data_IF_251031262051
#
_entry.id   IF_251031262051
#
_cell.length_a   1.000
_cell.length_b   1.000
_cell.length_c   1.000
_cell.angle_alpha   90.00
_cell.angle_beta   90.00
_cell.angle_gamma   90.00
#
_symmetry.space_group_name_H-M   'P 1'
#
loop_
_entity.id
_entity.type
_entity.pdbx_description
1 polymer ?
#
# COMPACT_ATOMS: atom_id res chain seq x y z
N UNK A 1 64.02 -43.28 91.66
CA UNK A 1 64.21 -43.29 90.45
C UNK A 1 62.44 -42.74 90.01
N UNK A 2 62.35 -41.79 90.22
CA UNK A 2 60.82 -41.15 89.57
C UNK A 2 60.91 -41.35 87.52
N UNK A 3 59.86 -41.77 87.46
CA UNK A 3 59.63 -42.15 86.37
C UNK A 3 58.69 -41.19 85.73
N UNK A 4 58.61 -40.28 85.23
CA UNK A 4 57.77 -38.90 84.44
C UNK A 4 58.23 -38.85 83.32
N UNK A 5 56.74 -39.51 83.13
CA UNK A 5 56.03 -39.29 81.58
C UNK A 5 55.87 -37.70 81.51
N UNK A 6 55.66 -37.35 79.70
CA UNK A 6 55.46 -36.43 79.37
C UNK A 6 54.27 -36.07 79.50
N UNK A 7 53.62 -34.78 78.88
CA UNK A 7 52.15 -35.19 78.89
C UNK A 7 52.09 -35.01 77.76
N UNK A 8 50.85 -35.16 77.03
CA UNK A 8 50.61 -35.65 75.59
C UNK A 8 49.85 -34.41 75.10
N UNK A 9 50.35 -33.74 73.30
CA UNK A 9 49.68 -32.62 73.09
C UNK A 9 48.06 -32.80 72.80
N UNK A 10 47.75 -31.86 73.15
CA UNK A 10 45.80 -31.20 73.02
C UNK A 10 45.98 -30.78 71.32
N UNK A 11 45.51 -31.99 70.94
CA UNK A 11 45.36 -31.34 69.28
C UNK A 11 44.07 -31.16 68.61
N UNK A 12 43.30 -30.33 68.94
CA UNK A 12 41.96 -29.63 68.57
C UNK A 12 41.64 -30.58 67.19
N UNK A 13 40.14 -32.23 67.60
CA UNK A 13 39.63 -32.57 66.79
C UNK A 13 39.17 -31.71 65.53
N UNK A 14 39.23 -30.93 64.81
CA UNK A 14 38.24 -30.48 63.57
C UNK A 14 37.63 -31.46 63.43
N UNK A 15 36.36 -31.53 63.11
CA UNK A 15 35.46 -32.22 62.48
C UNK A 15 34.78 -31.38 61.25
N UNK A 16 35.47 -32.38 60.31
CA UNK A 16 35.13 -32.21 58.54
C UNK A 16 33.48 -32.11 58.57
N UNK A 17 33.18 -31.39 57.63
CA UNK A 17 31.79 -31.45 57.29
C UNK A 17 31.67 -32.68 56.54
N UNK A 18 30.39 -33.20 56.99
CA UNK A 18 29.84 -34.63 56.12
C UNK A 18 29.41 -33.91 54.96
N UNK A 19 30.06 -33.64 53.70
CA UNK A 19 29.90 -33.83 52.52
C UNK A 19 29.37 -35.61 52.30
N UNK A 20 27.66 -35.32 52.35
CA UNK A 20 26.98 -36.12 51.89
C UNK A 20 27.00 -36.59 50.32
N UNK A 21 27.31 -37.32 49.84
CA UNK A 21 27.75 -37.61 47.92
C UNK A 21 26.35 -37.58 47.97
N UNK A 22 25.93 -37.00 46.76
CA UNK A 22 24.27 -37.50 46.88
C UNK A 22 24.42 -38.80 45.90
N UNK A 23 23.31 -39.94 46.22
CA UNK A 23 23.26 -40.52 45.91
C UNK A 23 22.70 -41.13 44.03
N UNK A 24 23.82 -41.82 43.22
CA UNK A 24 23.87 -41.52 42.05
C UNK A 24 22.20 -41.46 41.06
N UNK A 25 21.20 -41.81 42.36
CA UNK A 25 19.70 -41.89 41.59
C UNK A 25 19.04 -40.89 42.18
N UNK A 26 19.75 -39.62 42.82
CA UNK A 26 19.61 -38.14 43.53
C UNK A 26 20.08 -37.29 42.02
N UNK A 27 21.28 -37.75 41.51
CA UNK A 27 21.71 -37.34 40.71
C UNK A 27 21.25 -37.41 39.27
N UNK A 28 20.41 -38.55 38.80
CA UNK A 28 19.93 -38.60 38.02
C UNK A 28 18.22 -38.36 38.23
N UNK A 29 17.66 -37.90 39.27
CA UNK A 29 16.41 -37.41 39.03
C UNK A 29 16.37 -36.28 39.13
N UNK A 30 17.42 -35.19 39.57
CA UNK A 30 17.54 -33.91 39.69
C UNK A 30 18.11 -33.41 38.32
N UNK A 31 18.94 -34.55 37.47
CA UNK A 31 18.71 -34.31 35.89
C UNK A 31 17.87 -34.55 34.70
N UNK A 32 16.71 -35.56 35.01
CA UNK A 32 15.84 -35.90 34.71
C UNK A 32 14.75 -34.29 34.73
N UNK A 33 14.50 -33.72 35.89
CA UNK A 33 13.40 -32.82 36.48
C UNK A 33 13.67 -31.45 36.15
N UNK A 34 15.57 -31.43 35.78
CA UNK A 34 16.20 -30.03 35.10
C UNK A 34 15.96 -30.21 33.93
N UNK A 35 15.90 -31.51 33.24
CA UNK A 35 15.80 -31.56 31.76
C UNK A 35 14.00 -31.48 31.49
N UNK A 36 12.83 -32.16 32.28
CA UNK A 36 11.53 -31.61 31.92
C UNK A 36 11.49 -29.92 32.18
N UNK A 37 11.95 -29.44 32.80
CA UNK A 37 11.87 -27.96 33.43
C UNK A 37 12.54 -27.16 32.05
N UNK A 38 13.78 -27.68 31.35
CA UNK A 38 14.24 -27.18 30.63
C UNK A 38 13.05 -27.45 28.88
N UNK A 39 12.76 -28.32 28.94
CA UNK A 39 11.83 -28.55 28.06
C UNK A 39 10.28 -27.60 28.02
N UNK A 40 9.62 -27.75 28.89
CA UNK A 40 8.81 -26.87 29.24
C UNK A 40 8.85 -25.62 29.21
N UNK A 41 10.24 -24.74 29.77
CA UNK A 41 11.17 -23.37 29.45
C UNK A 41 10.99 -23.53 27.89
N UNK A 42 11.64 -24.37 27.27
CA UNK A 42 11.43 -23.99 25.43
C UNK A 42 10.31 -24.74 24.88
N UNK A 43 8.68 -24.90 25.73
CA UNK A 43 8.08 -25.03 24.69
C UNK A 43 7.41 -23.87 25.13
N UNK A 44 7.45 -22.95 26.36
CA UNK A 44 6.70 -21.96 26.50
C UNK A 44 6.64 -20.66 25.81
N UNK A 45 8.70 -20.93 25.79
CA UNK A 45 9.01 -19.00 25.18
C UNK A 45 8.61 -18.58 23.77
N UNK A 46 8.51 -20.02 22.67
CA UNK A 46 8.06 -19.70 21.65
C UNK A 46 6.46 -18.96 21.55
N UNK A 47 5.35 -19.44 22.44
CA UNK A 47 3.79 -19.63 22.87
C UNK A 47 3.86 -18.13 23.66
N UNK A 48 4.90 -17.97 24.24
CA UNK A 48 4.66 -16.50 25.16
C UNK A 48 5.15 -15.25 23.88
N UNK A 49 5.84 -15.17 23.48
CA UNK A 49 6.53 -14.42 22.40
C UNK A 49 5.41 -14.24 21.23
N UNK A 50 5.01 -15.35 20.86
CA UNK A 50 3.84 -15.44 19.75
C UNK A 50 2.83 -14.09 20.26
N UNK A 51 2.29 -14.21 21.79
CA UNK A 51 1.66 -13.53 22.05
C UNK A 51 1.52 -12.08 22.86
N UNK A 52 2.99 -12.10 22.82
CA UNK A 52 3.52 -10.64 22.99
C UNK A 52 3.22 -9.74 21.23
N UNK A 53 3.61 -10.79 20.30
CA UNK A 53 3.57 -10.22 18.91
C UNK A 53 2.22 -9.68 18.60
N UNK A 54 1.02 -10.47 18.93
CA UNK A 54 -0.36 -10.11 19.15
C UNK A 54 -0.66 -8.84 19.75
N UNK A 55 -0.45 -9.01 20.80
CA UNK A 55 -0.81 -7.67 21.98
C UNK A 55 0.23 -6.21 21.16
N UNK A 56 1.40 -6.40 20.75
CA UNK A 56 1.93 -5.10 19.98
C UNK A 56 1.39 -5.19 18.95
N UNK A 57 0.62 -6.07 17.73
CA UNK A 57 -0.07 -6.04 16.50
C UNK A 57 -1.49 -5.26 17.15
N UNK A 58 -1.86 -5.65 18.43
CA UNK A 58 -3.29 -4.90 18.12
C UNK A 58 -3.30 -3.85 19.06
N UNK A 59 -2.38 -3.43 19.89
CA UNK A 59 -2.18 -1.70 20.08
C UNK A 59 -1.61 -1.19 19.42
N UNK A 60 -0.88 -1.49 18.40
CA UNK A 60 -0.35 -0.71 16.93
C UNK A 60 -1.54 -0.24 16.08
N UNK A 61 -2.05 -1.32 16.10
CA UNK A 61 -3.41 -1.54 14.92
C UNK A 61 -4.55 -0.24 15.46
N UNK A 62 -4.95 -0.74 16.97
CA UNK A 62 -5.68 0.33 17.82
C UNK A 62 -4.80 2.15 17.65
N UNK A 63 -3.90 2.23 17.53
CA UNK A 63 -2.45 3.17 17.96
C UNK A 63 -2.89 4.22 16.37
N UNK A 64 -2.83 3.47 15.31
CA UNK A 64 -3.49 3.49 13.93
C UNK A 64 -4.77 4.57 13.41
N UNK A 65 -5.49 3.50 14.32
CA UNK A 65 -7.23 3.84 14.41
C UNK A 65 -7.38 5.31 15.03
N UNK A 66 -6.61 5.48 15.91
CA UNK A 66 -6.40 6.34 16.84
C UNK A 66 -5.43 7.36 16.36
N UNK A 67 -5.04 7.89 15.29
CA UNK A 67 -4.05 8.37 14.78
C UNK A 67 -4.33 10.30 15.44
N UNK A 68 -5.51 10.57 15.05
CA UNK A 68 -6.34 11.62 15.44
C UNK A 68 -5.84 12.16 16.89
N UNK A 69 -6.41 11.55 17.82
CA UNK A 69 -6.25 11.96 19.59
C UNK A 69 -4.79 11.79 19.65
N UNK A 70 -4.24 10.86 19.36
CA UNK A 70 -2.61 10.50 19.56
C UNK A 70 -1.81 11.54 18.66
N UNK A 71 -2.03 12.02 17.50
CA UNK A 71 -1.50 13.19 16.83
C UNK A 71 -0.39 12.33 16.31
N UNK A 72 -0.02 11.36 16.24
CA UNK A 72 1.29 10.60 15.75
C UNK A 72 0.51 10.06 14.02
N UNK A 73 1.54 9.98 12.94
CA UNK A 73 1.33 9.79 11.29
C UNK A 73 0.95 8.13 11.83
N UNK A 74 0.19 7.71 10.96
CA UNK A 74 -0.07 6.38 11.21
C UNK A 74 0.55 4.99 10.27
N UNK A 75 1.71 6.05 9.73
CA UNK A 75 2.87 5.28 9.13
C UNK A 75 4.10 5.27 9.64
N UNK A 76 4.35 6.16 10.81
CA UNK A 76 5.42 6.14 11.32
C UNK A 76 5.05 4.79 12.18
N UNK A 77 3.78 5.11 13.00
CA UNK A 77 3.05 3.83 13.84
C UNK A 77 2.93 2.21 12.94
N UNK A 78 2.75 2.21 11.82
CA UNK A 78 3.00 1.15 11.15
C UNK A 78 4.70 0.65 11.20
N UNK A 79 5.19 1.10 10.80
CA UNK A 79 6.47 1.33 10.21
C UNK A 79 7.24 0.48 12.06
N UNK A 80 6.90 1.18 12.66
CA UNK A 80 7.62 0.75 14.29
C UNK A 80 7.12 -0.98 14.52
N UNK A 81 5.60 -0.16 14.17
CA UNK A 81 5.53 -1.75 14.54
C UNK A 81 5.71 -2.99 13.87
N UNK A 82 5.86 -3.03 12.73
CA UNK A 82 6.27 -4.19 11.74
C UNK A 82 7.61 -4.50 12.05
N UNK A 83 8.53 -3.49 12.42
CA UNK A 83 9.98 -3.67 12.50
C UNK A 83 9.47 -4.28 14.05
N UNK A 84 9.14 -4.07 15.10
CA UNK A 84 8.73 -4.49 16.47
C UNK A 84 8.71 -5.90 16.36
N UNK A 85 7.53 -6.25 15.84
CA UNK A 85 6.70 -7.48 15.59
C UNK A 85 8.11 -8.17 14.62
N UNK A 86 8.53 -8.11 13.25
CA UNK A 86 10.38 -8.67 13.01
C UNK A 86 10.75 -9.44 14.23
N UNK A 87 10.86 -7.82 14.67
CA UNK A 87 12.36 -8.26 16.07
C UNK A 87 12.25 -9.19 16.73
N UNK A 88 10.74 -9.12 17.71
CA UNK A 88 10.39 -10.52 18.59
C UNK A 88 10.19 -11.59 17.64
N UNK A 89 9.81 -11.72 16.25
CA UNK A 89 9.60 -12.90 16.14
C UNK A 89 10.77 -13.86 15.84
N UNK A 90 12.22 -12.94 15.54
CA UNK A 90 14.00 -13.50 16.05
C UNK A 90 14.20 -13.97 17.17
N UNK A 91 13.38 -13.70 18.22
CA UNK A 91 13.40 -14.63 19.31
C UNK A 91 12.04 -15.58 19.94
N UNK A 92 12.28 -16.49 18.89
CA UNK A 92 10.89 -17.53 18.89
C UNK A 92 11.81 -18.73 18.78
N UNK A 93 13.00 -18.45 18.68
CA UNK A 93 13.64 -19.82 17.89
C UNK A 93 13.72 -20.54 16.82
N UNK A 94 13.13 -19.53 15.91
CA UNK A 94 13.00 -20.25 14.15
C UNK A 94 14.19 -19.61 13.64
N UNK A 95 14.65 -20.71 12.73
CA UNK A 95 16.06 -20.37 12.13
C UNK A 95 16.64 -19.21 11.42
N UNK A 96 17.71 -18.44 11.59
CA UNK A 96 17.99 -17.81 10.94
C UNK A 96 17.47 -17.62 9.18
N UNK A 97 18.02 -18.79 8.96
CA UNK A 97 17.38 -19.05 7.45
C UNK A 97 16.00 -18.97 7.32
N UNK A 98 15.40 -19.33 7.81
CA UNK A 98 13.60 -19.16 7.58
C UNK A 98 12.90 -17.50 7.50
N UNK A 99 13.88 -17.11 8.68
CA UNK A 99 13.11 -15.54 8.76
C UNK A 99 13.94 -14.67 7.95
N UNK A 100 15.36 -14.97 7.48
CA UNK A 100 15.62 -14.21 6.15
C UNK A 100 14.71 -14.15 4.78
N UNK A 101 14.79 -15.50 4.50
CA UNK A 101 13.87 -16.09 3.27
C UNK A 101 11.77 -15.58 3.45
N UNK A 102 11.46 -15.53 4.66
CA UNK A 102 10.25 -14.87 4.90
C UNK A 102 10.49 -13.31 5.01
N UNK A 103 11.47 -12.65 5.75
CA UNK A 103 11.67 -11.21 5.49
C UNK A 103 12.02 -10.85 3.72
N UNK A 104 12.89 -11.23 3.22
CA UNK A 104 13.24 -11.16 1.94
C UNK A 104 11.60 -11.49 1.09
N UNK A 105 10.76 -12.37 1.06
CA UNK A 105 9.51 -12.45 0.21
C UNK A 105 8.76 -12.00 0.59
N UNK A 106 8.63 -10.99 1.66
CA UNK A 106 7.83 -9.87 2.14
C UNK A 106 8.31 -8.72 1.37
N UNK A 107 9.39 -8.27 1.54
CA UNK A 107 10.27 -7.21 0.80
C UNK A 107 10.17 -7.05 -0.63
N UNK A 108 10.01 -8.36 -1.04
CA UNK A 108 9.63 -8.40 -2.63
C UNK A 108 8.28 -8.46 -2.90
N UNK A 109 7.40 -8.51 -2.29
CA UNK A 109 5.98 -8.42 -2.63
C UNK A 109 5.44 -6.86 -2.14
N UNK A 110 6.46 -6.06 -1.35
CA UNK A 110 6.19 -4.53 -0.96
C UNK A 110 6.79 -4.12 -2.34
N UNK A 111 7.93 -4.49 -2.59
CA UNK A 111 8.52 -3.94 -3.59
C UNK A 111 8.24 -3.82 -4.68
N UNK A 112 7.31 -4.99 -4.99
CA UNK A 112 7.03 -4.91 -6.34
C UNK A 112 5.61 -3.98 -6.40
N UNK A 113 5.00 -3.67 -5.27
CA UNK A 113 3.20 -3.08 -5.17
C UNK A 113 4.35 -1.62 -5.62
N UNK A 114 5.35 -1.61 -4.63
CA UNK A 114 6.07 0.45 -4.43
C UNK A 114 6.37 0.72 -6.31
N UNK A 115 7.02 -0.27 -6.56
CA UNK A 115 7.60 -0.09 -8.16
C UNK A 115 6.42 -0.29 -9.07
N UNK A 116 4.69 -0.89 -8.81
CA UNK A 116 4.14 -0.70 -9.88
C UNK A 116 3.37 0.66 -9.39
N UNK A 117 3.21 1.25 -8.49
CA UNK A 117 2.74 2.38 -8.37
C UNK A 117 3.26 3.67 -8.18
N UNK A 118 4.40 3.33 -8.15
CA UNK A 118 5.69 4.70 -8.39
C UNK A 118 5.41 4.82 -10.16
N UNK A 119 5.46 3.61 -11.07
CA UNK A 119 5.56 3.64 -12.12
C UNK A 119 4.04 4.17 -12.64
N UNK A 120 2.93 3.57 -12.36
CA UNK A 120 1.46 4.17 -12.63
C UNK A 120 1.74 5.61 -12.02
N UNK A 121 1.75 6.18 -11.45
CA UNK A 121 1.93 7.66 -10.46
C UNK A 121 2.71 8.41 -12.14
N UNK A 122 4.27 7.71 -12.42
CA UNK A 122 4.65 8.77 -13.09
C UNK A 122 4.30 8.73 -14.29
N UNK A 123 3.53 7.84 -14.56
CA UNK A 123 2.87 7.56 -16.27
C UNK A 123 1.88 8.70 -16.35
N UNK A 124 0.83 8.75 -15.17
CA UNK A 124 -0.26 9.61 -15.10
C UNK A 124 0.35 11.09 -15.31
N UNK A 125 1.06 11.31 -14.30
CA UNK A 125 1.72 12.98 -14.16
C UNK A 125 2.46 12.88 -15.15
N UNK A 126 2.94 12.75 -15.94
CA UNK A 126 3.60 12.60 -17.10
C UNK A 126 2.30 13.28 -18.50
N UNK A 127 0.99 12.62 -18.21
CA UNK A 127 -0.16 12.61 -19.57
C UNK A 127 -0.66 13.84 -18.62
N UNK A 128 -0.91 14.40 -16.89
CA UNK A 128 -1.24 15.61 -17.01
C UNK A 128 -0.10 16.73 -17.10
N UNK A 129 0.90 16.82 -16.80
CA UNK A 129 2.09 17.81 -17.77
C UNK A 129 2.09 18.24 -18.56
N UNK A 130 1.09 17.46 -19.48
CA UNK A 130 0.76 17.61 -21.03
C UNK A 130 -0.02 17.59 -21.16
N UNK A 131 -1.16 18.51 -20.25
CA UNK A 131 -2.64 18.73 -20.61
C UNK A 131 -3.12 17.19 -21.04
N UNK A 132 -2.46 16.29 -20.70
CA UNK A 132 -3.20 15.30 -22.00
C UNK A 132 -4.84 15.18 -21.91
N UNK A 133 -5.10 15.36 -20.34
CA UNK A 133 -6.83 14.49 -19.65
C UNK A 133 -7.53 15.95 -20.28
N UNK A 134 -7.08 17.17 -21.07
CA UNK A 134 -7.82 18.03 -21.53
C UNK A 134 -8.34 17.56 -23.15
N UNK A 135 -8.20 16.39 -23.42
CA UNK A 135 -8.18 15.83 -24.53
C UNK A 135 -9.86 15.06 -24.65
N UNK A 136 -10.06 14.95 -23.21
CA UNK A 136 -11.05 14.36 -22.87
C UNK A 136 -12.25 15.67 -22.39
N UNK A 137 -11.43 16.72 -21.38
CA UNK A 137 -12.22 17.84 -20.40
C UNK A 137 -12.58 18.62 -21.42
N UNK A 138 -12.14 18.94 -21.97
CA UNK A 138 -12.19 20.19 -23.59
C UNK A 138 -13.97 20.04 -24.28
N UNK A 139 -14.31 18.65 -24.04
CA UNK A 139 -15.37 18.03 -24.72
C UNK A 139 -16.71 18.61 -24.06
N UNK A 140 -16.14 18.75 -22.69
CA UNK A 140 -17.61 18.62 -21.57
C UNK A 140 -17.90 20.57 -21.86
N UNK A 141 -18.64 20.82 -22.35
CA UNK A 141 -19.82 22.24 -23.08
C UNK A 141 -20.79 22.31 -22.17
N UNK A 142 -21.15 20.89 -21.53
CA UNK A 142 -22.88 21.38 -20.84
C UNK A 142 -23.04 22.60 -19.88
N UNK A 143 -23.93 23.49 -19.72
CA UNK A 143 -24.51 23.95 -18.84
C UNK A 143 -25.15 23.59 -17.81
N UNK A 144 -25.91 22.70 -18.05
CA UNK A 144 -26.97 21.77 -17.27
C UNK A 144 -26.48 21.30 -16.72
N UNK A 145 -27.02 21.00 -15.02
CA UNK A 145 -26.16 20.73 -14.32
C UNK A 145 -26.44 19.41 -14.06
N UNK A 146 -27.71 18.67 -14.03
CA UNK A 146 -27.41 16.90 -14.43
C UNK A 146 -27.02 16.63 -15.26
N UNK A 147 -27.60 17.06 -16.58
CA UNK A 147 -25.89 16.51 -17.94
C UNK A 147 -24.69 16.41 -17.29
N UNK A 148 -24.39 17.51 -16.47
CA UNK A 148 -22.77 17.70 -16.57
C UNK A 148 -22.75 16.32 -15.06
N UNK A 149 -23.41 16.10 -13.99
CA UNK A 149 -23.32 15.56 -13.09
C UNK A 149 -23.28 13.86 -13.96
N UNK A 150 -24.12 13.05 -14.60
CA UNK A 150 -24.16 12.27 -15.54
C UNK A 150 -22.55 12.12 -16.18
N UNK A 151 -22.04 13.38 -16.65
CA UNK A 151 -21.02 13.09 -17.81
C UNK A 151 -20.06 12.98 -16.78
N UNK A 152 -19.78 13.51 -15.92
CA UNK A 152 -18.32 13.46 -15.08
C UNK A 152 -18.51 12.45 -14.30
N UNK A 153 -19.59 11.92 -13.88
CA UNK A 153 -19.66 10.85 -12.96
C UNK A 153 -18.85 9.58 -13.61
N UNK A 154 -19.81 9.24 -15.14
CA UNK A 154 -19.28 8.36 -15.82
C UNK A 154 -17.99 8.22 -16.47
N UNK A 155 -17.08 9.95 -16.68
CA UNK A 155 -16.05 9.67 -17.16
C UNK A 155 -15.16 9.05 -15.98
N UNK A 156 -15.50 9.83 -15.00
CA UNK A 156 -14.67 9.25 -13.01
C UNK A 156 -14.56 7.69 -13.25
N UNK A 157 -15.77 7.12 -12.99
CA UNK A 157 -16.39 5.77 -13.13
C UNK A 157 -14.92 4.77 -13.83
N UNK A 158 -14.90 5.39 -15.21
CA UNK A 158 -14.56 4.47 -16.37
C UNK A 158 -12.61 4.64 -16.17
N UNK A 159 -12.72 5.90 -15.93
CA UNK A 159 -11.16 6.51 -15.73
C UNK A 159 -10.80 6.09 -14.41
N UNK A 160 -11.33 5.83 -13.62
CA UNK A 160 -10.79 5.32 -12.37
C UNK A 160 -10.12 3.88 -12.64
N UNK A 161 -11.01 3.09 -13.36
CA UNK A 161 -10.57 1.71 -13.40
C UNK A 161 -9.37 1.19 -14.48
N UNK A 162 -9.05 2.68 -14.90
CA UNK A 162 -7.55 2.42 -15.42
C UNK A 162 -6.21 3.31 -15.17
N UNK A 163 -6.97 4.31 -14.30
CA UNK A 163 -5.39 5.86 -13.85
C UNK A 163 -5.49 4.92 -12.17
N UNK A 164 -6.61 4.83 -11.52
CA UNK A 164 -6.50 4.84 -10.18
C UNK A 164 -7.63 5.62 -9.40
N UNK A 165 -8.09 5.57 -8.53
CA UNK A 165 -8.79 6.21 -7.96
C UNK A 165 -8.53 7.47 -7.60
N UNK A 166 -7.24 7.84 -6.75
CA UNK A 166 -6.73 9.12 -6.20
C UNK A 166 -6.59 10.29 -7.83
N UNK A 167 -5.67 9.66 -8.28
CA UNK A 167 -4.89 10.35 -9.65
C UNK A 167 -6.82 10.46 -10.12
N UNK A 168 -7.72 9.85 -10.60
CA UNK A 168 -8.67 10.14 -11.40
C UNK A 168 -9.56 11.30 -10.64
N UNK A 169 -9.65 11.00 -9.06
CA UNK A 169 -10.58 11.97 -8.41
C UNK A 169 -9.63 13.67 -8.33
N UNK A 170 -8.32 13.50 -8.61
CA UNK A 170 -7.56 14.88 -8.27
C UNK A 170 -7.81 15.25 -9.30
N UNK A 171 -7.71 14.94 -10.76
CA UNK A 171 -8.03 15.58 -12.34
C UNK A 171 -9.19 15.38 -12.27
N UNK A 172 -10.01 14.85 -11.75
CA UNK A 172 -11.92 15.28 -12.03
C UNK A 172 -12.29 16.68 -10.94
N UNK A 173 -11.82 16.71 -9.81
CA UNK A 173 -11.61 17.75 -8.76
C UNK A 173 -11.36 18.80 -9.82
N UNK A 174 -9.92 19.21 -10.34
CA UNK A 174 -9.38 19.91 -10.86
C UNK A 174 -10.28 20.63 -12.14
N UNK A 175 -10.97 19.89 -13.23
CA UNK A 175 -11.70 19.79 -14.10
C UNK A 175 -13.18 20.63 -13.35
N UNK A 176 -13.75 20.27 -12.33
CA UNK A 176 -14.76 20.75 -11.79
C UNK A 176 -14.30 22.57 -11.22
N UNK A 177 -12.96 22.84 -10.47
CA UNK A 177 -12.88 24.15 -10.13
C UNK A 177 -12.73 24.91 -11.57
N UNK A 178 -12.60 24.66 -12.86
CA UNK A 178 -12.65 25.37 -13.85
C UNK A 178 -14.54 25.41 -14.13
N UNK A 179 -15.14 24.32 -14.32
CA UNK A 179 -16.59 23.89 -14.65
C UNK A 179 -17.34 24.25 -13.91
N UNK A 180 -17.18 24.44 -12.56
CA UNK A 180 -18.74 24.63 -11.94
C UNK A 180 -17.80 25.68 -10.35
N UNK A 181 -18.58 27.05 -11.15
CA UNK A 181 -17.38 28.56 -10.12
C UNK A 181 -18.37 28.70 -8.93
N UNK A 182 -19.75 27.82 -8.74
CA UNK A 182 -20.46 27.88 -7.44
C UNK A 182 -20.00 26.80 -6.43
N UNK A 183 -19.34 27.29 -5.63
CA UNK A 183 -18.27 26.53 -4.38
C UNK A 183 -19.71 25.11 -3.68
N UNK A 184 -20.73 25.85 -3.56
CA UNK A 184 -21.56 24.62 -2.86
C UNK A 184 -22.46 23.38 -3.87
N UNK A 185 -22.49 23.84 -5.42
CA UNK A 185 -23.07 22.97 -6.48
C UNK A 185 -21.65 22.02 -6.34
N UNK A 186 -20.30 22.67 -6.53
CA UNK A 186 -18.71 21.83 -7.01
C UNK A 186 -18.98 20.91 -5.61
N UNK A 187 -19.11 21.37 -4.63
CA UNK A 187 -18.62 20.09 -3.10
C UNK A 187 -19.62 19.25 -3.89
N UNK A 188 -20.87 19.09 -4.13
CA UNK A 188 -21.70 18.17 -4.32
C UNK A 188 -21.49 17.19 -5.63
N UNK A 189 -20.96 17.54 -6.38
CA UNK A 189 -20.09 17.36 -7.59
C UNK A 189 -18.44 16.72 -7.05
N UNK A 190 -17.90 17.00 -6.23
CA UNK A 190 -16.44 16.45 -5.70
C UNK A 190 -17.58 14.95 -4.62
N UNK A 191 -17.61 15.45 -4.04
CA UNK A 191 -18.95 14.12 -3.70
C UNK A 191 -18.57 12.98 -4.11
N UNK A 192 -19.54 13.08 -5.23
CA UNK A 192 -20.25 11.91 -6.04
C UNK A 192 -18.90 11.72 -7.01
N UNK A 193 -17.74 12.84 -7.45
CA UNK A 193 -16.68 12.20 -8.19
C UNK A 193 -15.61 10.96 -6.95
N UNK A 194 -15.53 11.92 -5.65
CA UNK A 194 -14.93 10.30 -4.69
C UNK A 194 -15.87 9.24 -4.89
N UNK A 195 -16.72 9.32 -4.80
CA UNK A 195 -17.71 7.77 -4.63
C UNK A 195 -17.33 7.21 -6.27
N UNK A 196 -17.43 7.90 -7.39
CA UNK A 196 -17.22 7.11 -8.54
C UNK A 196 -16.20 6.85 -8.73
N UNK A 197 -15.20 7.83 -8.49
CA UNK A 197 -13.69 7.25 -8.26
C UNK A 197 -13.37 5.71 -7.91
N UNK A 198 -13.79 5.64 -6.48
CA UNK A 198 -13.29 4.42 -5.69
C UNK A 198 -14.40 3.44 -6.28
N UNK A 199 -15.41 3.74 -6.57
CA UNK A 199 -16.58 2.63 -7.17
C UNK A 199 -15.99 2.11 -8.34
N UNK A 200 -15.44 3.08 -9.21
CA UNK A 200 -14.55 2.90 -10.42
C UNK A 200 -13.76 2.05 -10.80
N UNK A 201 -12.57 2.27 -9.54
CA UNK A 201 -11.32 1.83 -8.97
C UNK A 201 -11.80 0.15 -8.19
N UNK A 202 -12.74 -0.54 -7.74
CA UNK A 202 -13.09 -1.48 -7.31
C UNK A 202 -12.91 -2.59 -7.73
N UNK A 203 -13.77 -2.47 -9.49
CA UNK A 203 -13.87 -3.78 -10.24
C UNK A 203 -12.79 -3.59 -11.18
N UNK A 204 -11.48 -3.32 -11.07
CA UNK A 204 -10.46 -3.10 -11.92
C UNK A 204 -9.32 -3.68 -11.28
N UNK A 205 -8.76 -4.28 -11.66
CA UNK A 205 -6.91 -4.55 -11.06
C UNK A 205 -6.71 -3.60 -10.97
N UNK A 206 -6.09 -2.79 -11.94
CA UNK A 206 -5.16 -1.41 -11.91
C UNK A 206 -5.90 -0.32 -11.02
N UNK A 207 -7.10 -0.08 -10.91
CA UNK A 207 -7.93 1.39 -10.76
C UNK A 207 -7.97 1.46 -9.18
N UNK A 208 -7.37 0.58 -8.12
CA UNK A 208 -7.19 1.28 -6.78
C UNK A 208 -6.46 -0.07 -6.41
N UNK A 209 -5.28 1.01 -4.87
CA UNK A 209 -4.26 0.42 -4.48
C UNK A 209 -4.15 -0.83 -3.86
N UNK A 210 -5.64 -1.04 -3.61
CA UNK A 210 -6.09 -2.67 -3.07
C UNK A 210 -6.17 -3.66 -3.65
N UNK A 211 -6.78 -3.37 -4.78
CA UNK A 211 -7.03 -4.59 -5.62
C UNK A 211 -5.98 -4.70 -6.83
N UNK A 212 -5.10 -3.76 -6.79
CA UNK A 212 -3.34 -3.87 -7.26
C UNK A 212 -2.17 -4.84 -6.14
N UNK A 213 -2.81 -4.74 -4.98
CA UNK A 213 -2.07 -5.00 -4.08
C UNK A 213 -2.20 -6.63 -4.26
N UNK A 214 -3.89 -6.76 -4.26
CA UNK A 214 -4.61 -7.95 -4.89
C UNK A 214 -3.66 -8.73 -5.54
N UNK A 215 -4.09 -8.27 -7.16
CA UNK A 215 -3.38 -8.67 -8.10
C UNK A 215 -2.01 -9.11 -8.39
N UNK A 216 -1.00 -8.19 -7.44
CA UNK A 216 0.65 -8.17 -7.71
C UNK A 216 0.86 -9.43 -6.73
N UNK A 217 0.29 -9.67 -5.77
CA UNK A 217 0.35 -10.76 -4.65
C UNK A 217 -0.35 -11.85 -4.75
N UNK A 218 -0.62 -11.79 -6.40
CA UNK A 218 -1.47 -13.07 -6.68
C UNK A 218 -2.85 -13.77 -5.77
N UNK A 219 -3.33 -13.43 -5.42
CA UNK A 219 -4.46 -13.22 -4.67
C UNK A 219 -5.47 -13.11 -5.92
N UNK A 220 -5.93 -12.99 -7.21
CA UNK A 220 -6.92 -12.57 -7.64
C UNK A 220 -6.26 -13.98 -8.86
N UNK A 221 -6.63 -15.15 -9.00
CA UNK A 221 -5.99 -16.02 -9.48
C UNK A 221 -7.25 -16.14 -11.15
N UNK A 222 -8.50 -15.58 -11.41
CA UNK A 222 -9.09 -14.84 -12.24
C UNK A 222 -9.33 -13.94 -12.24
N UNK A 223 -8.77 -12.85 -12.86
CA UNK A 223 -8.79 -11.40 -13.37
C UNK A 223 -10.33 -11.15 -14.21
N UNK A 224 -10.75 -11.67 -15.04
CA UNK A 224 -11.59 -11.89 -15.85
C UNK A 224 -12.87 -11.84 -14.54
N UNK A 225 -13.33 -12.97 -14.00
CA UNK A 225 -14.41 -13.20 -13.42
C UNK A 225 -14.19 -12.15 -12.17
N UNK A 226 -13.09 -11.61 -11.73
CA UNK A 226 -13.28 -10.91 -10.71
C UNK A 226 -13.61 -9.42 -11.29
N UNK A 227 -13.32 -9.11 -12.32
CA UNK A 227 -13.95 -7.49 -13.28
C UNK A 227 -15.19 -8.10 -13.26
N UNK A 228 -15.96 -9.32 -13.79
CA UNK A 228 -17.23 -9.34 -14.16
C UNK A 228 -18.05 -9.25 -12.74
N UNK A 229 -18.26 -10.28 -11.62
CA UNK A 229 -18.48 -10.27 -10.50
C UNK A 229 -18.67 -9.12 -9.66
N UNK A 230 -17.52 -8.08 -9.85
CA UNK A 230 -17.39 -6.77 -9.18
C UNK A 230 -17.81 -5.30 -10.22
N UNK A 231 -18.08 -5.69 -11.18
CA UNK A 231 -18.68 -4.48 -12.34
C UNK A 231 -20.50 -3.85 -11.96
N UNK A 232 -20.94 -4.92 -11.29
CA UNK A 232 -21.93 -4.99 -11.43
C UNK A 232 -22.63 -3.71 -10.12
N UNK A 233 -22.00 -4.51 -8.69
CA UNK A 233 -21.87 -3.58 -7.28
C UNK A 233 -21.57 -2.24 -7.62
N UNK A 234 -20.39 -2.08 -8.23
CA UNK A 234 -19.53 -1.38 -8.49
C UNK A 234 -20.63 -0.02 -9.22
N UNK A 235 -21.25 -0.16 -10.34
CA UNK A 235 -21.73 0.80 -11.06
C UNK A 235 -22.89 0.76 -10.44
N UNK A 236 -23.36 0.10 -9.38
CA UNK A 236 -24.88 0.08 -8.45
C UNK A 236 -24.75 0.91 -7.57
N UNK A 237 -23.34 0.49 -7.12
CA UNK A 237 -22.83 1.85 -5.56
C UNK A 237 -22.20 3.45 -6.47
N UNK A 238 -22.44 3.69 -7.67
CA UNK A 238 -22.09 4.71 -8.22
C UNK A 238 -23.39 5.52 -8.83
N UNK A 239 -24.26 4.50 -9.64
CA UNK A 239 -26.17 5.12 -9.95
C UNK A 239 -26.55 5.64 -9.03
N UNK A 240 -26.35 5.01 -7.74
CA UNK A 240 -27.60 4.84 -6.60
C UNK A 240 -27.63 6.69 -6.00
N UNK A 241 -26.30 7.15 -5.64
CA UNK A 241 -26.45 8.42 -5.38
C UNK A 241 -26.39 9.35 -6.33
N UNK A 242 -26.10 9.13 -7.84
CA UNK A 242 -25.96 10.24 -8.84
C UNK A 242 -27.72 10.31 -8.76
N UNK A 243 -28.52 9.14 -9.04
CA UNK A 243 -29.82 9.48 -9.52
C UNK A 243 -30.04 9.97 -8.38
N UNK A 244 -30.42 10.18 -6.54
CA UNK A 244 -30.99 10.93 -5.90
C UNK A 244 -30.17 12.02 -5.99
N UNK A 245 -28.94 12.43 -6.18
CA UNK A 245 -28.61 14.08 -6.76
C UNK A 245 -29.30 14.31 -7.88
N UNK A 246 -29.06 13.69 -8.64
CA UNK A 246 -30.31 14.19 -10.18
C UNK A 246 -31.41 15.16 -9.81
N UNK A 247 -32.74 14.60 -8.70
CA UNK A 247 -33.41 14.88 -8.02
C UNK A 247 -33.57 16.00 -7.45
N UNK A 248 -32.43 16.45 -6.74
CA UNK A 248 -32.03 17.74 -5.90
C UNK A 248 -31.23 18.77 -6.58
N UNK A 249 -30.79 18.33 -8.16
CA UNK A 249 -30.12 19.30 -8.61
C UNK A 249 -31.14 20.09 -9.64
N UNK A 250 -31.01 21.31 -9.86
CA UNK A 250 -32.14 21.78 -10.61
C UNK A 250 -31.16 23.01 -11.51
N UNK A 251 -31.34 23.58 -13.00
CA UNK A 251 -30.93 24.76 -13.38
C UNK A 251 -29.78 24.64 -14.36
N UNK A 252 -29.68 25.75 -14.64
CA UNK A 252 -27.87 25.66 -15.62
C UNK A 252 -27.12 26.21 -14.50
N UNK A 253 -25.39 25.90 -14.75
CA UNK A 253 -24.05 26.56 -14.36
C UNK A 253 -24.18 27.90 -14.84
N UNK A 254 -23.55 28.86 -14.50
CA UNK A 254 -23.25 30.05 -15.23
C UNK A 254 -21.94 30.14 -15.89
N UNK A 255 -22.09 30.22 -17.38
CA UNK A 255 -20.90 30.22 -18.36
C UNK A 255 -19.55 29.99 -17.94
N UNK A 256 -18.70 29.37 -17.17
CA UNK A 256 -17.47 29.71 -16.83
C UNK A 256 -16.76 30.09 -18.19
N UNK A 257 -15.85 31.20 -17.81
CA UNK A 257 -14.76 31.72 -18.79
C UNK A 257 -13.59 30.89 -18.94
N UNK A 258 -13.55 29.83 -19.98
CA UNK A 258 -12.31 29.07 -20.13
C UNK A 258 -11.36 29.68 -21.25
N UNK A 259 -10.73 30.55 -19.79
CA UNK A 259 -9.31 30.74 -20.55
C UNK A 259 -8.29 29.43 -20.89
N UNK A 260 -8.13 29.07 -21.91
CA UNK A 260 -7.64 28.29 -22.50
C UNK A 260 -6.24 28.66 -22.59
N UNK A 261 -5.33 28.92 -21.50
CA UNK A 261 -3.44 28.45 -21.39
C UNK A 261 -3.53 27.54 -22.04
N UNK A 262 -3.39 27.16 -23.31
CA UNK A 262 -2.68 26.23 -24.17
C UNK A 262 -1.30 25.98 -23.88
N UNK A 263 -0.63 25.31 -22.96
CA UNK A 263 1.25 25.28 -23.13
C UNK A 263 1.19 24.31 -23.59
N UNK A 264 0.65 23.26 -24.28
CA UNK A 264 1.14 22.50 -25.08
C UNK A 264 0.12 22.10 -26.24
N UNK A 265 1.09 21.85 -27.58
CA UNK A 265 0.40 21.51 -28.82
C UNK A 265 -0.25 20.54 -28.94
N UNK A 266 -1.36 21.00 -29.70
CA UNK A 266 -2.60 19.28 -29.56
C UNK A 266 -2.44 18.53 -30.03
N UNK A 267 -1.43 17.96 -30.91
CA UNK A 267 -0.15 17.21 -31.52
C UNK A 267 0.31 16.18 -30.11
N UNK A 268 1.23 17.21 -29.33
CA UNK A 268 1.79 16.49 -28.42
C UNK A 268 0.59 15.83 -27.38
N UNK A 269 -0.35 16.77 -26.92
CA UNK A 269 -1.23 16.39 -26.02
C UNK A 269 -2.07 15.66 -25.63
N UNK A 270 -2.49 15.14 -27.32
CA UNK A 270 -3.54 14.36 -27.99
C UNK A 270 -2.12 12.76 -28.02
N UNK A 271 -0.78 12.88 -28.74
CA UNK A 271 -0.36 11.84 -28.75
C UNK A 271 0.12 11.60 -27.40
N UNK A 272 0.63 12.05 -26.20
CA UNK A 272 1.31 11.27 -24.56
C UNK A 272 -0.38 11.09 -24.53
N UNK A 273 -1.68 11.79 -24.33
CA UNK A 273 -2.64 11.02 -23.56
C UNK A 273 -2.78 9.90 -24.88
N UNK A 274 -2.74 9.63 -25.47
CA UNK A 274 -3.31 8.31 -25.96
C UNK A 274 -1.59 7.05 -25.55
N UNK A 275 -0.91 7.19 -26.00
CA UNK A 275 0.14 6.71 -25.45
C UNK A 275 0.43 6.25 -23.69
N UNK A 276 -0.02 7.17 -22.76
CA UNK A 276 -0.35 7.02 -21.48
C UNK A 276 -1.22 6.11 -20.94
N UNK A 277 -2.76 6.27 -22.09
CA UNK A 277 -3.66 5.33 -21.59
C UNK A 277 -3.18 3.88 -22.35
N UNK A 278 -2.71 3.77 -23.49
CA UNK A 278 -2.01 2.84 -24.02
C UNK A 278 -1.12 1.49 -23.11
N UNK A 279 -0.26 2.48 -22.82
CA UNK A 279 1.11 2.48 -21.47
C UNK A 279 0.14 1.38 -20.03
N UNK A 280 -0.79 1.89 -19.76
CA UNK A 280 -1.19 1.29 -18.63
C UNK A 280 -2.26 0.43 -18.80
N UNK A 281 -2.91 0.55 -19.70
CA UNK A 281 -3.70 -0.67 -20.54
C UNK A 281 -3.42 -1.73 -20.92
N UNK A 282 -1.58 -1.99 -21.29
CA UNK A 282 -0.83 -2.83 -22.17
C UNK A 282 -0.36 -3.88 -20.90
N UNK A 283 -0.46 -3.23 -19.30
CA UNK A 283 0.29 -3.36 -18.00
C UNK A 283 -0.45 -5.15 -18.18
N UNK A 284 -1.82 -5.45 -18.33
CA UNK A 284 -2.49 -6.61 -17.58
C UNK A 284 -2.60 -7.07 -18.89
N UNK A 285 -2.26 -6.80 -20.34
CA UNK A 285 -1.55 -7.85 -21.54
C UNK A 285 -0.57 -8.49 -21.23
N UNK A 286 0.78 -7.77 -21.02
CA UNK A 286 1.84 -7.70 -20.84
C UNK A 286 2.48 -9.22 -19.90
N UNK A 287 1.13 -9.07 -18.77
CA UNK A 287 1.61 -10.28 -17.49
C UNK A 287 0.36 -11.39 -18.58
N UNK A 288 -0.35 -11.49 -18.65
CA UNK A 288 -1.22 -12.57 -19.56
C UNK A 288 -0.51 -13.15 -20.45
N UNK A 289 0.71 -11.90 -21.60
CA UNK A 289 1.40 -13.04 -22.67
C UNK A 289 2.76 -13.64 -21.70
N UNK A 290 3.61 -12.50 -20.95
CA UNK A 290 4.64 -13.02 -20.35
C UNK A 290 5.10 -13.67 -19.07
N UNK A 291 3.80 -13.80 -18.55
CA UNK A 291 3.39 -14.60 -16.79
C UNK A 291 4.19 -13.98 -15.55
N UNK A 292 4.96 -12.52 -16.35
CA UNK A 292 5.59 -11.76 -15.22
C UNK A 292 5.00 -10.78 -14.37
N UNK A 293 5.61 -10.33 -12.92
CA UNK A 293 4.83 -9.57 -12.59
C UNK A 293 4.26 -8.42 -12.75
N UNK A 294 3.05 -7.69 -12.45
CA UNK A 294 2.48 -6.58 -13.15
C UNK A 294 3.50 -5.77 -12.87
N UNK A 295 4.69 -5.51 -11.97
CA UNK A 295 5.30 -4.03 -12.18
C UNK A 295 6.12 -3.76 -12.97
N UNK A 296 6.74 -5.09 -13.42
CA UNK A 296 7.49 -5.30 -14.46
C UNK A 296 7.25 -4.58 -15.82
N UNK A 297 5.82 -5.04 -16.47
CA UNK A 297 5.14 -4.63 -17.45
C UNK A 297 4.55 -3.09 -17.01
N UNK A 298 4.83 -2.14 -15.66
CA UNK A 298 4.80 -1.34 -15.39
C UNK A 298 5.37 0.22 -15.95
N UNK A 299 7.34 -0.70 -15.14
CA UNK A 299 8.09 0.13 -15.25
C UNK A 299 8.81 -0.29 -17.12
N UNK A 300 8.14 -1.30 -17.97
CA UNK A 300 8.42 -1.23 -19.11
C UNK A 300 7.62 0.14 -19.80
N UNK A 301 6.70 -0.13 -19.35
CA UNK A 301 5.28 1.16 -20.04
C UNK A 301 6.13 2.42 -19.48
N UNK A 302 6.52 3.02 -18.62
CA UNK A 302 7.23 3.82 -18.07
C UNK A 302 8.52 4.31 -18.69
N UNK A 303 9.22 3.17 -18.80
CA UNK A 303 10.64 3.58 -20.12
C UNK A 303 9.92 3.83 -21.19
N UNK A 304 9.18 3.42 -21.75
CA UNK A 304 8.88 3.41 -23.39
C UNK A 304 8.11 4.96 -23.56
N UNK A 305 7.41 4.98 -21.93
CA UNK A 305 6.17 6.72 -22.34
C UNK A 305 7.92 7.98 -21.97
N UNK A 306 8.64 7.70 -21.29
CA UNK A 306 9.83 8.05 -21.06
C UNK A 306 9.96 8.64 -21.76
N UNK A 307 10.77 7.47 -22.78
CA UNK A 307 11.60 7.58 -24.06
C UNK A 307 11.11 8.66 -25.13
N UNK A 308 9.37 8.20 -25.29
CA UNK A 308 8.54 8.86 -25.77
C UNK A 308 9.10 10.47 -25.54
N UNK A 309 8.60 10.96 -25.06
CA UNK A 309 8.66 12.14 -24.50
C UNK A 309 10.02 12.78 -24.76
N UNK A 310 10.99 12.17 -24.34
CA UNK A 310 12.07 12.73 -24.37
C UNK A 310 12.43 13.42 -25.89
N UNK A 311 12.23 12.01 -26.33
CA UNK A 311 12.46 12.37 -28.41
C UNK A 311 11.33 13.68 -28.73
N UNK A 312 10.12 13.45 -28.09
CA UNK A 312 9.23 15.05 -28.64
C UNK A 312 10.11 16.21 -28.00
N UNK A 313 10.43 16.09 -26.94
CA UNK A 313 11.33 17.55 -26.35
C UNK A 313 12.60 17.36 -26.78
N UNK A 314 13.46 16.76 -27.51
CA UNK A 314 14.66 16.90 -27.74
C UNK A 314 14.98 17.91 -28.64
N UNK A 315 13.74 18.97 -29.28
CA UNK A 315 13.94 20.15 -29.82
C UNK A 315 13.45 21.89 -28.65
N UNK A 316 13.32 20.94 -28.44
CA UNK A 316 12.71 22.36 -26.96
C UNK A 316 13.63 22.77 -26.32
N UNK A 317 13.72 23.81 -25.90
CA UNK A 317 15.20 24.60 -24.82
C UNK A 317 14.80 24.16 -23.50
N UNK A 318 16.51 24.13 -22.66
CA UNK A 318 16.44 23.85 -21.48
C UNK A 318 15.05 24.29 -20.24
N UNK A 319 14.43 25.08 -20.33
CA UNK A 319 13.28 25.96 -19.76
C UNK A 319 12.23 25.24 -19.83
N UNK A 320 11.99 24.50 -21.30
CA UNK A 320 10.58 24.25 -21.69
C UNK A 320 10.73 22.70 -21.23
N UNK A 321 12.02 22.04 -21.30
CA UNK A 321 12.22 20.97 -20.47
C UNK A 321 11.88 20.50 -19.47
N UNK A 322 12.32 20.91 -18.44
CA UNK A 322 12.30 21.51 -16.83
C UNK A 322 10.64 21.57 -16.86
N UNK A 323 10.11 22.16 -17.31
CA UNK A 323 8.49 22.18 -17.05
C UNK A 323 7.67 20.84 -17.36
N UNK A 324 8.24 19.98 -18.46
CA UNK A 324 7.80 18.64 -18.25
C UNK A 324 8.55 17.33 -18.17
N UNK A 325 9.67 17.35 -17.81
CA UNK A 325 10.20 16.39 -17.03
C UNK A 325 9.84 15.67 -15.17
N UNK A 326 9.80 15.10 -14.94
CA UNK A 326 9.39 14.19 -13.84
C UNK A 326 10.20 13.89 -13.23
#
# INVERSE_FOLDING_TARGET
AANIRPPKPNVPTISAPKRTIPTVNAAIERATEADHSREGNLLYLPIMISTIIIIVFVLGYLAIAFEHPIKVDKAATALFIGVACWALYAFTGVSHETIEHGLLHHVYDIASILFFLMGAMTVVELVDAHEGFAVITDKITTTNKVKLLWIVVFITFFFSAVLDNLTTAIVMVSLLRKLVQDKPTRWLYVGVVVIAANAGGAWSPIGDVTTTMLWTGQQLPDVGAFMMNLFLPSLICVLVPTIVLSFSMKGNLEKAAITNENASSNFERNLIFYIGIGALVFVPIFKNITHLPPFMGMMFSLAFIWIATELIHRKKTHEDRKRFSV
#
